data_IF_286876165568
#
_entry.id   IF_286876165568
#
_cell.length_a   1.000
_cell.length_b   1.000
_cell.length_c   1.000
_cell.angle_alpha   90.00
_cell.angle_beta   90.00
_cell.angle_gamma   90.00
#
_symmetry.space_group_name_H-M   'P 1'
#
loop_
_entity.id
_entity.type
_entity.pdbx_description
1 polymer ?
#
# COMPACT_ATOMS: atom_id res chain seq x y z
N UNK A 1 0.27 -1.62 -14.15
CA UNK A 1 0.96 -1.38 -13.09
C UNK A 1 0.58 -2.62 -12.13
N UNK A 2 1.28 -3.28 -11.16
CA UNK A 2 1.41 -4.79 -10.83
C UNK A 2 -0.76 -4.48 -9.71
N UNK A 3 -1.19 -3.43 -9.82
CA UNK A 3 -2.75 -3.26 -8.96
C UNK A 3 -3.27 -2.87 -9.76
N UNK A 4 -3.60 -3.09 -11.06
CA UNK A 4 -4.45 -2.00 -12.00
C UNK A 4 -5.74 -1.25 -11.68
N UNK A 5 -6.45 -1.99 -10.86
CA UNK A 5 -7.57 -0.86 -9.99
C UNK A 5 -7.84 -0.03 -9.27
N UNK A 6 -6.29 -0.64 -8.27
CA UNK A 6 -5.98 0.47 -7.31
C UNK A 6 -5.69 1.43 -7.22
N UNK A 7 -4.82 1.18 -9.04
CA UNK A 7 -3.88 2.81 -9.23
C UNK A 7 -5.00 3.52 -10.17
N UNK A 8 -6.18 3.01 -10.35
CA UNK A 8 -7.34 3.92 -11.24
C UNK A 8 -7.69 4.94 -10.09
N UNK A 9 -7.90 4.52 -8.67
CA UNK A 9 -7.94 5.38 -7.68
C UNK A 9 -7.19 6.21 -7.17
N UNK A 10 -7.41 7.47 -7.45
CA UNK A 10 -6.91 8.43 -6.87
C UNK A 10 -7.22 8.71 -5.28
N UNK A 11 -7.77 8.59 -4.78
CA UNK A 11 -8.61 9.19 -3.61
C UNK A 11 -9.72 8.46 -3.20
N UNK A 12 -10.56 7.22 -2.54
CA UNK A 12 -11.50 7.28 -1.62
C UNK A 12 -12.50 7.84 -0.72
N UNK A 13 -13.43 8.37 -1.01
CA UNK A 13 -14.22 9.13 0.05
C UNK A 13 -15.69 8.23 0.12
N UNK A 14 -15.02 8.22 1.73
CA UNK A 14 -16.20 7.17 2.26
C UNK A 14 -17.02 7.70 3.21
N UNK A 15 -18.34 7.88 3.44
CA UNK A 15 -19.03 8.53 4.23
C UNK A 15 -20.02 7.63 4.71
N UNK A 16 -20.06 7.50 6.56
CA UNK A 16 -20.63 6.70 7.11
C UNK A 16 -21.65 7.58 7.71
N UNK A 17 -23.17 7.85 7.90
CA UNK A 17 -23.94 8.29 8.57
C UNK A 17 -23.56 9.55 8.13
N UNK A 18 -22.83 10.23 6.84
CA UNK A 18 -22.31 11.86 6.63
C UNK A 18 -21.10 11.95 7.35
N UNK A 19 -20.54 11.02 8.21
CA UNK A 19 -19.30 11.27 8.66
C UNK A 19 -18.15 10.67 7.97
N UNK A 20 -16.82 11.34 7.42
CA UNK A 20 -16.08 10.82 6.33
C UNK A 20 -15.35 9.93 6.99
N UNK A 21 -14.54 9.02 7.09
CA UNK A 21 -14.08 7.58 7.34
C UNK A 21 -12.44 7.46 7.29
N UNK A 22 -12.72 7.89 5.86
CA UNK A 22 -11.42 7.62 4.79
C UNK A 22 -10.50 9.03 5.07
N UNK A 23 -9.13 8.78 5.17
CA UNK A 23 -8.02 9.82 4.98
C UNK A 23 -8.37 10.15 3.77
N UNK A 24 -8.02 11.74 3.08
CA UNK A 24 -8.10 12.32 2.19
C UNK A 24 -6.87 12.98 1.32
N UNK A 25 -6.26 11.68 1.43
CA UNK A 25 -4.49 11.94 1.29
C UNK A 25 -4.79 11.33 -0.69
N UNK A 26 -3.61 11.59 -1.80
CA UNK A 26 -3.53 11.21 -3.27
C UNK A 26 -2.77 10.13 -3.22
N UNK A 27 -2.95 9.43 -1.77
CA UNK A 27 -2.15 7.87 -1.82
C UNK A 27 -2.41 6.79 -1.85
N UNK A 28 -3.82 6.85 -2.23
CA UNK A 28 -4.27 5.34 -2.17
C UNK A 28 -4.04 3.99 -2.58
N UNK A 29 -3.59 4.48 -4.18
CA UNK A 29 -2.82 3.38 -4.52
C UNK A 29 -1.79 3.05 -3.98
N UNK A 30 -0.22 3.92 -3.00
CA UNK A 30 0.59 3.20 -2.64
C UNK A 30 0.40 2.33 -1.46
N UNK A 31 -1.02 3.12 -0.47
CA UNK A 31 -1.29 2.29 0.42
C UNK A 31 -2.00 0.71 0.07
N UNK A 32 -2.55 0.94 -0.68
CA UNK A 32 -3.12 -0.53 -1.64
C UNK A 32 -2.08 -1.35 -2.14
N UNK A 33 -0.80 -1.31 -3.04
CA UNK A 33 0.32 -1.71 -2.84
C UNK A 33 1.10 -2.55 -1.92
N UNK A 34 1.54 -1.18 -0.72
CA UNK A 34 2.12 -1.93 0.41
C UNK A 34 1.26 -2.74 1.29
N UNK A 35 -0.22 -2.88 1.55
CA UNK A 35 -0.84 -3.46 1.98
C UNK A 35 -0.91 -4.93 1.25
N UNK A 36 -0.64 -5.04 0.21
CA UNK A 36 -0.95 -6.13 -0.85
C UNK A 36 0.83 -7.14 -0.28
N UNK A 37 1.22 -6.25 -1.02
CA UNK A 37 2.75 -7.39 -0.71
C UNK A 37 3.21 -7.36 0.46
N UNK A 38 2.71 -6.44 1.94
CA UNK A 38 3.60 -6.82 3.05
C UNK A 38 2.31 -8.08 3.85
N UNK A 39 0.92 -8.00 3.60
CA UNK A 39 -0.01 -8.96 3.55
C UNK A 39 0.03 -10.58 3.13
N UNK A 40 0.30 -10.53 1.71
CA UNK A 40 -0.08 -11.65 1.03
C UNK A 40 1.02 -12.47 0.61
N UNK A 41 0.93 -13.53 0.62
CA UNK A 41 2.07 -14.91 0.54
C UNK A 41 1.88 -15.13 -1.20
N UNK A 42 3.04 -15.54 -1.96
CA UNK A 42 3.59 -15.86 -3.07
C UNK A 42 2.55 -16.63 -3.43
N UNK A 43 1.94 -17.53 -2.73
CA UNK A 43 0.76 -18.64 -3.03
C UNK A 43 -1.04 -17.76 -3.40
N UNK A 44 -0.88 -16.45 -2.69
CA UNK A 44 -1.95 -15.80 -2.63
C UNK A 44 -1.84 -15.32 -4.19
N UNK A 45 -0.83 -15.09 -4.75
CA UNK A 45 -0.46 -14.25 -6.25
C UNK A 45 -1.47 -15.10 -7.11
N UNK A 46 -1.37 -16.40 -7.35
CA UNK A 46 -2.14 -17.10 -8.33
C UNK A 46 -3.29 -16.97 -7.93
N UNK A 47 -3.97 -17.52 -6.39
CA UNK A 47 -5.42 -17.90 -6.45
C UNK A 47 -6.24 -16.31 -6.15
N UNK A 48 -5.68 -15.75 -5.29
CA UNK A 48 -6.54 -14.63 -4.57
C UNK A 48 -6.72 -13.67 -5.49
N UNK A 49 -4.93 -12.69 -5.71
CA UNK A 49 -4.65 -11.54 -6.33
C UNK A 49 -4.69 -11.74 -7.44
N UNK A 50 -4.50 -12.64 -8.73
CA UNK A 50 -4.72 -12.63 -9.58
C UNK A 50 -5.99 -12.37 -10.15
N UNK A 51 -6.82 -13.03 -10.44
CA UNK A 51 -8.26 -12.15 -10.40
C UNK A 51 -9.37 -11.20 -9.86
N UNK A 52 -8.13 -10.63 -9.46
CA UNK A 52 -8.00 -9.35 -8.55
C UNK A 52 -7.28 -7.93 -9.35
N UNK A 53 -6.77 -8.81 -10.52
CA UNK A 53 -5.74 -7.80 -11.75
C UNK A 53 -4.22 -7.65 -10.98
N UNK A 54 -3.77 -8.20 -9.77
CA UNK A 54 -2.48 -8.65 -9.32
C UNK A 54 -1.71 -9.13 -10.58
N UNK A 55 -0.68 -8.70 -10.47
CA UNK A 55 0.43 -9.54 -11.57
C UNK A 55 1.71 -9.28 -10.74
N UNK A 56 2.53 -10.34 -10.67
CA UNK A 56 4.37 -10.50 -9.69
C UNK A 56 5.22 -9.55 -11.27
N UNK A 57 4.90 -8.86 -10.30
CA UNK A 57 6.17 -7.72 -11.70
C UNK A 57 6.90 -6.64 -10.36
N UNK A 58 7.39 -7.15 -9.31
CA UNK A 58 7.97 -6.54 -8.24
C UNK A 58 9.48 -5.82 -8.52
N UNK A 59 10.12 -6.30 -9.62
CA UNK A 59 11.36 -6.28 -10.12
C UNK A 59 11.28 -5.72 -11.62
N UNK A 60 10.61 -5.09 -12.19
CA UNK A 60 10.15 -4.53 -13.72
C UNK A 60 10.70 -3.36 -13.94
N UNK A 61 12.17 -3.80 -14.76
CA UNK A 61 13.01 -2.23 -14.90
C UNK A 61 11.72 -1.55 -16.21
N UNK A 62 12.11 -0.39 -16.05
CA UNK A 62 10.89 0.74 -16.90
C UNK A 62 11.30 0.46 -18.12
N UNK A 63 12.48 -0.31 -19.36
CA UNK A 63 12.40 0.27 -20.25
C UNK A 63 12.70 -1.51 -21.74
N UNK A 64 12.41 -2.64 -20.76
CA UNK A 64 13.59 -3.59 -21.86
C UNK A 64 12.43 -4.04 -22.62
N UNK A 65 11.37 -4.28 -22.73
CA UNK A 65 10.65 -5.32 -23.46
C UNK A 65 8.78 -4.60 -24.42
N UNK A 66 9.62 -4.02 -25.81
CA UNK A 66 8.42 -4.05 -26.34
C UNK A 66 6.95 -5.30 -26.61
N UNK A 67 5.99 -4.94 -27.30
CA UNK A 67 5.21 -6.18 -27.56
C UNK A 67 5.38 -7.13 -28.35
N UNK A 68 6.40 -6.64 -29.17
CA UNK A 68 6.96 -7.40 -30.73
C UNK A 68 8.16 -8.27 -30.40
N UNK A 69 8.97 -8.06 -29.09
CA UNK A 69 9.68 -8.93 -28.29
C UNK A 69 9.62 -9.80 -27.68
N UNK A 70 8.55 -9.97 -27.09
CA UNK A 70 8.15 -11.18 -26.82
C UNK A 70 7.21 -12.14 -27.29
N UNK A 71 7.72 -12.35 -28.58
CA UNK A 71 7.20 -13.64 -29.39
C UNK A 71 7.81 -15.00 -28.88
N UNK A 72 7.00 -15.98 -28.92
CA UNK A 72 7.21 -17.01 -28.08
C UNK A 72 7.72 -18.04 -29.17
N UNK A 73 7.28 -17.84 -30.19
CA UNK A 73 7.98 -18.37 -31.43
C UNK A 73 9.61 -18.45 -31.77
N UNK A 74 10.20 -17.53 -31.80
CA UNK A 74 11.14 -16.31 -32.05
C UNK A 74 11.85 -15.31 -30.82
N UNK A 75 11.82 -15.94 -29.39
CA UNK A 75 12.44 -14.84 -28.52
C UNK A 75 13.51 -13.64 -29.06
N UNK A 76 13.34 -12.70 -28.56
CA UNK A 76 14.78 -11.99 -28.70
C UNK A 76 15.65 -12.19 -27.33
N UNK A 77 17.30 -11.63 -27.72
CA UNK A 77 18.13 -12.17 -26.69
C UNK A 77 17.66 -11.05 -25.57
N UNK A 78 17.07 -10.63 -25.45
CA UNK A 78 16.76 -9.36 -24.27
C UNK A 78 15.69 -10.24 -23.49
N UNK A 79 14.35 -11.00 -23.78
CA UNK A 79 13.28 -11.85 -23.46
C UNK A 79 13.64 -12.70 -23.24
N UNK A 80 15.45 -13.62 -23.68
CA UNK A 80 15.80 -14.42 -22.94
C UNK A 80 16.86 -14.64 -21.88
N UNK A 81 16.80 -13.47 -21.88
CA UNK A 81 18.08 -13.08 -20.60
C UNK A 81 17.43 -12.53 -19.54
N UNK A 82 15.75 -12.62 -19.45
CA UNK A 82 15.08 -12.36 -18.44
C UNK A 82 14.95 -13.34 -17.26
N UNK A 83 14.63 -13.10 -15.76
CA UNK A 83 14.18 -13.82 -15.13
C UNK A 83 12.83 -14.88 -15.15
N UNK A 84 13.12 -16.19 -14.43
CA UNK A 84 12.05 -16.74 -14.78
C UNK A 84 10.58 -16.02 -14.52
N UNK A 85 10.24 -15.49 -13.43
CA UNK A 85 9.43 -14.03 -13.15
C UNK A 85 9.09 -13.03 -13.83
N UNK A 86 9.93 -12.27 -13.94
CA UNK A 86 10.26 -11.14 -15.39
C UNK A 86 8.97 -12.08 -16.98
N UNK A 87 9.55 -12.82 -16.97
CA UNK A 87 9.41 -13.84 -18.11
C UNK A 87 7.52 -14.40 -18.05
N UNK A 88 7.64 -14.43 -16.73
CA UNK A 88 5.70 -14.85 -16.35
C UNK A 88 5.16 -13.76 -16.63
N UNK A 89 5.61 -12.56 -16.05
CA UNK A 89 5.01 -11.19 -15.68
C UNK A 89 4.55 -10.90 -17.47
N UNK A 90 5.34 -10.89 -18.31
CA UNK A 90 5.38 -10.41 -19.32
C UNK A 90 4.32 -10.97 -20.53
N UNK A 91 4.32 -12.63 -20.04
CA UNK A 91 3.29 -13.67 -20.51
C UNK A 91 1.84 -13.32 -19.88
N UNK A 92 1.98 -13.13 -18.94
CA UNK A 92 0.58 -12.81 -18.54
C UNK A 92 0.00 -11.40 -18.64
N UNK A 93 0.44 -10.07 -18.98
CA UNK A 93 0.31 -9.26 -19.19
C UNK A 93 -0.55 -9.24 -20.72
N UNK A 94 0.47 -10.16 -22.02
CA UNK A 94 -0.52 -10.65 -23.15
C UNK A 94 -1.68 -11.45 -23.12
N UNK A 95 -1.96 -12.57 -22.23
CA UNK A 95 -2.33 -12.90 -22.07
C UNK A 95 -3.78 -12.74 -21.37
N UNK A 96 -3.61 -11.78 -20.62
CA UNK A 96 -5.06 -10.80 -20.22
C UNK A 96 -5.97 -10.26 -20.52
N UNK A 97 -4.79 -9.37 -21.79
CA UNK A 97 -5.77 -8.34 -22.60
C UNK A 97 -7.25 -8.86 -23.25
N UNK A 98 -6.84 -10.50 -23.36
CA UNK A 98 -8.08 -11.53 -24.08
C UNK A 98 -8.58 -11.84 -23.54
N UNK A 99 -9.12 -11.51 -21.86
CA UNK A 99 -10.07 -12.69 -20.70
C UNK A 99 -10.23 -11.23 -19.79
N UNK A 100 -9.76 -10.36 -19.90
CA UNK A 100 -10.62 -9.50 -18.82
C UNK A 100 -11.54 -8.17 -19.06
N UNK A 101 -12.63 -9.13 -19.02
CA UNK A 101 -14.02 -8.27 -18.74
C UNK A 101 -14.96 -8.96 -17.66
N UNK A 102 -14.18 -7.65 -16.77
CA UNK A 102 -14.73 -7.56 -15.30
C UNK A 102 -14.06 -8.00 -14.12
N UNK A 103 -12.86 -8.31 -13.65
CA UNK A 103 -12.41 -8.15 -12.48
C UNK A 103 -13.22 -7.48 -11.65
N UNK A 104 -13.27 -8.15 -10.54
CA UNK A 104 -13.54 -7.62 -8.96
C UNK A 104 -12.52 -7.66 -7.85
N UNK A 105 -12.87 -6.65 -7.36
CA UNK A 105 -11.51 -6.11 -6.38
C UNK A 105 -12.65 -5.89 -5.07
N UNK A 106 -11.50 -6.13 -3.53
CA UNK A 106 -11.73 -5.35 -2.71
C UNK A 106 -11.49 -4.53 -2.47
N UNK A 107 -11.99 -3.20 -1.98
CA UNK A 107 -11.59 -1.84 -1.57
C UNK A 107 -10.65 -2.01 -0.76
N UNK A 108 -9.68 -1.65 -0.53
CA UNK A 108 -8.71 -1.41 0.55
C UNK A 108 -9.31 -0.46 1.66
N UNK A 109 -10.29 -0.44 2.25
CA UNK A 109 -10.43 0.51 2.92
C UNK A 109 -10.89 0.01 4.75
N UNK A 110 -10.63 0.60 5.34
CA UNK A 110 -10.05 -0.17 6.49
C UNK A 110 -12.07 -0.61 7.10
N UNK A 111 -12.54 0.71 7.07
CA UNK A 111 -14.10 -0.09 7.20
C UNK A 111 -14.59 -1.27 6.23
N UNK A 112 -14.66 -1.86 5.29
CA UNK A 112 -14.43 -2.90 4.78
C UNK A 112 -13.33 -4.26 5.03
N UNK A 113 -12.28 -4.22 6.33
CA UNK A 113 -11.69 -4.77 6.41
C UNK A 113 -11.83 -5.28 8.12
N UNK A 114 -12.54 -4.86 8.91
CA UNK A 114 -12.76 -5.09 10.42
C UNK A 114 -13.46 -6.16 10.28
N UNK A 115 -13.90 -7.13 9.14
CA UNK A 115 -14.68 -8.57 9.24
C UNK A 115 -16.06 -8.45 10.17
N UNK A 116 -16.55 -7.31 10.52
CA UNK A 116 -17.67 -7.16 11.19
C UNK A 116 -19.10 -6.55 9.80
N UNK A 117 -20.05 -7.38 10.10
CA UNK A 117 -21.04 -6.63 9.54
C UNK A 117 -21.66 -5.16 9.85
N UNK A 118 -21.90 -4.37 9.04
CA UNK A 118 -22.83 -3.02 9.33
C UNK A 118 -23.85 -3.58 10.46
N UNK A 119 -24.16 -2.63 10.59
CA UNK A 119 -25.46 -2.23 11.48
C UNK A 119 -27.03 -2.15 10.49
N UNK A 120 -27.86 -2.61 10.75
CA UNK A 120 -29.38 -1.81 10.26
C UNK A 120 -29.09 -0.14 10.05
N UNK A 121 -29.48 0.35 9.00
CA UNK A 121 -29.59 1.77 9.31
C UNK A 121 -28.78 2.93 9.41
N UNK A 122 -27.57 2.23 8.45
CA UNK A 122 -26.19 3.10 8.10
C UNK A 122 -26.21 3.21 6.82
N UNK A 123 -26.07 4.98 6.80
CA UNK A 123 -26.04 5.63 5.26
C UNK A 123 -24.47 5.28 4.90
N UNK A 124 -24.20 4.76 3.96
CA UNK A 124 -22.68 4.72 3.19
C UNK A 124 -23.02 5.66 1.53
N UNK A 125 -22.36 6.72 1.86
CA UNK A 125 -22.00 7.45 0.48
C UNK A 125 -20.47 7.29 -0.07
N UNK A 126 -20.15 6.75 -1.22
CA UNK A 126 -18.64 6.68 -1.79
C UNK A 126 -18.37 7.59 -2.93
N UNK A 127 -17.64 8.12 -2.74
CA UNK A 127 -16.99 8.94 -4.50
C UNK A 127 -15.52 9.00 -4.23
N UNK A 128 -15.84 8.46 -6.04
CA UNK A 128 -14.28 8.10 -6.15
C UNK A 128 -13.37 8.95 -6.93
N UNK A 129 -12.19 9.42 -6.31
CA UNK A 129 -11.63 10.63 -7.40
C UNK A 129 -10.42 9.51 -8.49
N UNK A 130 -10.27 10.05 -9.52
CA UNK A 130 -9.37 8.92 -10.66
C UNK A 130 -8.16 9.41 -10.11
N UNK A 131 -6.86 9.04 -10.58
CA UNK A 131 -5.82 9.23 -11.05
C UNK A 131 -6.02 9.52 -12.51
N UNK A 132 -4.76 10.41 -12.73
CA UNK A 132 -3.96 10.51 -14.15
C UNK A 132 -3.73 9.70 -14.63
N UNK A 133 -4.08 8.97 -16.00
CA UNK A 133 -3.40 8.02 -16.81
C UNK A 133 -1.94 7.72 -16.95
N UNK A 134 -1.26 9.06 -16.54
CA UNK A 134 0.02 9.43 -16.66
C UNK A 134 0.65 8.12 -15.15
N UNK A 135 0.46 8.17 -14.25
CA UNK A 135 0.25 7.63 -12.95
C UNK A 135 -0.11 5.96 -13.01
N UNK A 136 -1.18 5.56 -13.47
CA UNK A 136 -1.43 4.13 -13.78
C UNK A 136 -1.07 3.41 -15.00
N UNK A 137 -0.66 4.24 -16.30
CA UNK A 137 -0.49 3.26 -17.44
C UNK A 137 0.98 3.72 -17.58
N UNK A 138 1.61 2.43 -18.00
CA UNK A 138 2.82 2.51 -18.16
C UNK A 138 3.06 2.83 -20.11
N UNK A 139 3.61 3.20 -20.54
CA UNK A 139 3.90 4.01 -21.87
C UNK A 139 4.78 3.42 -22.38
N UNK A 140 5.19 2.30 -23.36
CA UNK A 140 6.66 1.89 -23.97
C UNK A 140 6.50 2.73 -24.92
N UNK A 141 7.88 3.84 -24.70
CA UNK A 141 7.81 5.00 -25.82
C UNK A 141 7.37 6.36 -25.67
N UNK A 142 8.04 7.27 -26.19
CA UNK A 142 6.85 8.57 -25.99
C UNK A 142 5.59 8.97 -26.65
N UNK A 143 4.87 8.84 -25.52
CA UNK A 143 3.18 9.41 -25.52
C UNK A 143 3.05 10.32 -25.97
N UNK A 144 3.01 10.69 -27.43
CA UNK A 144 2.43 11.64 -28.64
C UNK A 144 1.25 12.72 -27.94
N UNK A 145 0.25 11.93 -27.42
CA UNK A 145 -1.20 12.44 -26.82
C UNK A 145 -1.51 11.70 -25.81
N UNK A 146 -1.69 12.86 -24.91
CA UNK A 146 -2.03 12.77 -23.53
C UNK A 146 -3.66 11.68 -23.48
N UNK A 147 -3.17 10.29 -22.91
CA UNK A 147 -4.35 9.27 -22.88
C UNK A 147 -5.49 9.96 -21.73
N UNK A 148 -6.51 9.96 -22.48
CA UNK A 148 -7.35 10.67 -21.36
C UNK A 148 -8.73 9.30 -20.72
N UNK A 149 -9.36 9.90 -19.72
CA UNK A 149 -9.85 8.73 -19.04
C UNK A 149 -11.37 9.72 -19.01
N UNK A 150 -12.25 9.22 -19.37
CA UNK A 150 -13.33 10.21 -19.78
C UNK A 150 -14.62 9.02 -18.51
N UNK A 151 -15.58 9.99 -17.64
CA UNK A 151 -16.50 9.13 -16.86
C UNK A 151 -17.37 7.78 -18.10
N UNK A 152 -18.08 8.32 -18.94
CA UNK A 152 -18.54 7.04 -20.00
C UNK A 152 -17.42 5.80 -19.83
N UNK A 153 -16.09 6.00 -20.30
CA UNK A 153 -14.75 5.12 -20.33
C UNK A 153 -15.11 3.55 -18.78
N UNK A 154 -15.45 4.49 -17.47
CA UNK A 154 -15.32 3.64 -16.79
C UNK A 154 -16.91 2.96 -16.41
N UNK A 155 -16.74 1.36 -16.18
CA UNK A 155 -18.47 0.90 -15.33
C UNK A 155 -17.72 -0.19 -14.33
N UNK A 156 -18.48 0.78 -13.51
CA UNK A 156 -18.21 0.20 -11.90
C UNK A 156 -19.25 -0.16 -11.41
N UNK A 157 -18.95 -1.62 -10.89
CA UNK A 157 -20.50 -2.06 -10.26
C UNK A 157 -19.71 -2.54 -8.63
N UNK A 158 -20.88 -2.34 -7.79
CA UNK A 158 -20.46 -2.31 -6.57
C UNK A 158 -21.46 -3.61 -6.05
N UNK A 159 -20.81 -4.29 -5.10
CA UNK A 159 -20.92 -5.58 -4.58
C UNK A 159 -21.03 -5.67 -3.72
N UNK A 160 -22.12 -5.30 -2.86
CA UNK A 160 -22.46 -5.50 -1.06
C UNK A 160 -23.12 -7.67 -0.72
N UNK A 161 -22.15 -7.90 0.32
CA UNK A 161 -22.79 -8.69 0.86
C UNK A 161 -23.82 -8.31 1.76
N UNK A 162 -24.90 -8.69 1.72
CA UNK A 162 -26.68 -8.12 2.98
C UNK A 162 -26.86 -9.79 2.76
N UNK A 163 -27.09 -9.61 4.50
CA UNK A 163 -27.56 -11.12 5.20
C UNK A 163 -29.04 -10.25 5.42
N UNK A 164 -30.04 -11.16 5.30
CA UNK A 164 -31.25 -11.39 6.15
C UNK A 164 -31.35 -11.65 7.43
N UNK A 165 -31.43 -10.67 8.70
CA UNK A 165 -31.41 -11.22 10.17
C UNK A 165 -32.63 -11.63 10.45
N UNK A 166 -32.99 -12.57 11.37
CA UNK A 166 -34.87 -13.02 12.08
C UNK A 166 -34.92 -11.83 12.41
N UNK A 167 -36.15 -11.20 12.61
CA UNK A 167 -36.92 -10.56 12.69
C UNK A 167 -36.68 -9.55 14.76
N UNK A 168 -36.83 -10.78 15.08
CA UNK A 168 -36.50 -11.00 16.74
C UNK A 168 -35.18 -10.40 16.82
N UNK A 169 -33.83 -10.98 16.19
CA UNK A 169 -32.92 -10.17 16.52
C UNK A 169 -32.85 -9.15 16.43
N UNK A 170 -32.85 -8.72 14.87
CA UNK A 170 -33.30 -7.28 13.89
C UNK A 170 -33.76 -6.37 15.31
N UNK A 171 -34.71 -6.95 15.71
CA UNK A 171 -35.87 -6.12 17.11
C UNK A 171 -34.91 -5.66 18.59
N UNK A 172 -34.27 -6.94 18.71
CA UNK A 172 -33.55 -7.12 19.98
C UNK A 172 -32.40 -5.63 19.64
N UNK A 173 -31.53 -5.98 18.55
CA UNK A 173 -30.83 -4.84 18.16
C UNK A 173 -31.07 -3.74 17.92
N UNK A 174 -32.33 -3.27 17.25
CA UNK A 174 -32.87 -2.04 17.21
C UNK A 174 -33.53 -1.26 18.46
N UNK A 175 -33.89 -2.09 19.39
CA UNK A 175 -34.52 -1.96 20.87
C UNK A 175 -32.84 -1.36 21.57
N UNK A 176 -32.01 -2.45 21.54
CA UNK A 176 -30.52 -2.43 22.19
C UNK A 176 -30.23 -1.12 21.81
N UNK A 177 -30.12 -0.50 20.81
CA UNK A 177 -29.83 0.94 20.19
C UNK A 177 -30.27 2.17 20.92
N UNK A 178 -32.02 1.90 20.57
CA UNK A 178 -32.49 3.43 20.95
C UNK A 178 -33.05 3.16 22.21
N UNK A 179 -33.16 2.22 22.81
CA UNK A 179 -33.90 2.35 24.50
C UNK A 179 -32.22 1.95 25.23
N UNK A 180 -31.65 1.85 25.17
CA UNK A 180 -30.14 1.34 26.06
C UNK A 180 -29.58 2.53 25.70
N UNK A 181 -29.54 3.12 24.74
CA UNK A 181 -28.61 3.69 24.57
C UNK A 181 -27.26 3.59 24.19
N UNK A 182 -27.16 1.70 23.36
CA UNK A 182 -26.13 0.98 23.12
C UNK A 182 -25.16 2.03 21.76
N UNK A 183 -23.72 1.95 22.33
CA UNK A 183 -23.18 2.75 21.10
C UNK A 183 -22.58 1.03 20.55
N UNK A 184 -21.90 1.10 19.25
CA UNK A 184 -21.81 -0.21 18.29
C UNK A 184 -20.42 0.18 17.93
N UNK A 185 -19.07 -0.66 18.24
CA UNK A 185 -17.90 -0.34 18.26
C UNK A 185 -17.08 -1.55 17.06
N UNK A 186 -16.50 -0.96 16.16
CA UNK A 186 -15.87 -1.92 15.02
C UNK A 186 -14.34 -1.64 15.00
N UNK A 187 -13.70 -2.43 15.36
CA UNK A 187 -12.21 -2.07 15.25
C UNK A 187 -11.94 -2.33 13.67
N UNK A 188 -10.84 -1.35 13.92
CA UNK A 188 -10.05 -1.14 12.71
C UNK A 188 -8.55 -0.77 12.54
N UNK A 189 -8.31 -1.28 11.75
CA UNK A 189 -6.74 -0.90 11.93
C UNK A 189 -6.56 0.39 10.73
N UNK A 190 -6.20 1.06 10.93
CA UNK A 190 -5.94 2.90 9.92
C UNK A 190 -4.93 2.94 9.17
N UNK A 191 -4.71 3.10 8.22
CA UNK A 191 -3.19 3.28 8.14
C UNK A 191 -3.21 4.92 7.11
N UNK A 192 -2.14 5.74 7.24
CA UNK A 192 -1.89 6.83 7.14
C UNK A 192 -0.61 6.96 6.39
N UNK A 193 -0.59 7.85 5.27
CA UNK A 193 0.59 7.64 4.57
C UNK A 193 1.38 9.38 4.30
N UNK A 194 2.65 9.67 5.01
CA UNK A 194 2.75 11.52 5.16
C UNK A 194 4.44 10.87 3.35
N UNK A 195 4.03 12.05 3.04
CA UNK A 195 5.12 12.12 1.87
C UNK A 195 5.84 13.26 2.11
N UNK A 196 7.08 13.66 1.49
CA UNK A 196 8.01 14.24 1.92
C UNK A 196 9.31 14.29 0.58
N UNK A 197 8.74 15.40 0.01
CA UNK A 197 9.82 15.94 -1.30
C UNK A 197 11.54 16.09 -0.68
N UNK A 198 12.57 15.33 -1.22
CA UNK A 198 13.29 15.29 -0.82
C UNK A 198 14.51 16.05 -2.41
N UNK A 199 15.32 17.50 -2.17
CA UNK A 199 15.89 18.04 -3.54
C UNK A 199 16.99 17.26 -3.59
N UNK A 200 17.17 17.70 -5.16
CA UNK A 200 18.55 17.13 -5.84
C UNK A 200 19.92 16.92 -5.13
N UNK A 201 20.56 15.97 -4.70
CA UNK A 201 21.60 16.04 -4.55
C UNK A 201 21.36 16.47 -2.78
N UNK A 202 21.39 16.43 -2.18
CA UNK A 202 20.50 16.16 -1.00
C UNK A 202 21.09 14.64 0.14
N UNK A 203 21.74 15.59 0.52
CA UNK A 203 22.44 13.65 0.94
C UNK A 203 21.70 12.90 2.64
N UNK A 204 20.83 13.65 3.44
CA UNK A 204 20.31 13.88 4.50
C UNK A 204 18.58 13.80 4.26
N UNK A 205 18.12 13.48 5.24
CA UNK A 205 16.76 13.68 5.15
C UNK A 205 16.34 13.30 6.60
N UNK A 206 15.52 14.41 7.20
CA UNK A 206 14.92 14.14 8.60
C UNK A 206 13.27 14.80 8.52
N UNK A 207 12.72 13.79 9.14
CA UNK A 207 11.01 13.98 9.23
C UNK A 207 10.60 13.89 10.75
N UNK A 208 10.01 14.68 10.80
CA UNK A 208 10.06 15.09 13.11
C UNK A 208 8.24 15.16 12.96
N UNK A 209 7.89 14.49 13.77
CA UNK A 209 6.69 14.28 14.36
C UNK A 209 5.32 13.98 13.28
N UNK A 210 5.94 13.19 11.98
CA UNK A 210 4.95 12.32 11.09
C UNK A 210 3.48 12.64 11.49
N UNK A 211 3.15 12.05 12.27
CA UNK A 211 1.35 11.57 13.12
C UNK A 211 1.14 12.84 13.92
N UNK A 212 1.68 13.70 14.06
CA UNK A 212 0.94 14.50 15.28
C UNK A 212 1.10 14.05 16.93
N UNK A 213 1.61 13.32 17.25
CA UNK A 213 2.23 13.43 18.40
C UNK A 213 1.57 11.23 18.80
N UNK A 214 1.50 11.02 17.86
CA UNK A 214 0.55 9.31 17.86
C UNK A 214 2.25 8.70 17.16
N UNK A 215 2.53 7.34 17.79
CA UNK A 215 2.96 6.30 17.46
C UNK A 215 2.71 5.48 16.90
N UNK A 216 3.04 5.14 15.26
CA UNK A 216 2.26 3.86 14.93
C UNK A 216 3.13 2.95 15.20
N UNK A 217 1.91 1.75 15.07
CA UNK A 217 2.20 0.34 15.23
C UNK A 217 2.89 -0.34 14.70
N UNK A 218 3.42 0.28 13.21
CA UNK A 218 3.94 -0.10 12.31
C UNK A 218 4.34 1.27 11.64
N UNK A 219 6.23 1.26 10.86
CA UNK A 219 6.31 2.08 9.86
C UNK A 219 6.99 1.42 9.12
N UNK A 220 6.52 1.70 7.66
CA UNK A 220 6.87 1.42 6.27
C UNK A 220 7.64 2.91 5.83
N UNK A 221 8.65 3.02 5.67
CA UNK A 221 9.03 3.86 4.55
C UNK A 221 9.69 3.29 3.10
N UNK A 222 9.80 3.77 2.30
CA UNK A 222 10.01 3.68 0.68
C UNK A 222 10.40 4.99 -0.06
N UNK A 223 11.13 4.88 -1.15
CA UNK A 223 11.71 6.06 -2.30
C UNK A 223 11.01 5.99 -3.35
N UNK A 224 10.63 6.54 -3.69
CA UNK A 224 10.33 6.46 -5.54
C UNK A 224 11.30 7.88 -5.97
N UNK A 225 11.26 7.92 -7.35
CA UNK A 225 11.35 9.37 -8.13
C UNK A 225 10.06 9.92 -8.03
N UNK A 226 10.43 11.61 -8.16
CA UNK A 226 9.42 12.30 -7.73
C UNK A 226 8.47 12.22 -8.86
N UNK A 227 9.08 12.19 -10.83
CA UNK A 227 8.13 11.81 -11.42
C UNK A 227 7.14 10.79 -11.80
N UNK A 228 7.42 9.69 -10.67
CA UNK A 228 7.03 8.12 -10.80
C UNK A 228 5.47 8.38 -9.67
N UNK A 229 5.90 9.33 -8.40
CA UNK A 229 4.92 9.44 -7.91
C UNK A 229 3.71 10.84 -8.55
N UNK A 230 4.21 11.70 -8.83
CA UNK A 230 3.06 12.27 -9.79
C UNK A 230 2.93 12.07 -11.61
N UNK A 231 2.99 11.18 -11.44
CA UNK A 231 2.56 10.45 -12.92
C UNK A 231 3.20 10.66 -14.01
N UNK A 232 4.04 9.43 -14.55
CA UNK A 232 4.73 9.80 -16.13
C UNK A 232 4.90 8.76 -16.94
N UNK A 233 4.25 8.33 -17.83
CA UNK A 233 4.62 7.10 -18.38
C UNK A 233 5.83 6.44 -18.82
N UNK A 234 6.18 6.91 -18.44
CA UNK A 234 7.99 6.21 -18.42
C UNK A 234 8.47 5.66 -17.26
N UNK A 235 7.94 6.24 -16.00
CA UNK A 235 8.24 5.43 -14.74
C UNK A 235 6.82 4.84 -14.44
N UNK A 236 7.27 3.73 -13.64
CA UNK A 236 6.61 2.92 -12.18
C UNK A 236 5.94 3.62 -11.02
N UNK A 237 5.42 3.76 -10.87
CA UNK A 237 5.21 4.25 -9.26
C UNK A 237 5.72 3.60 -8.49
N UNK A 238 5.09 2.53 -8.14
CA UNK A 238 5.39 1.09 -7.10
C UNK A 238 7.25 1.11 -7.37
N UNK A 239 8.16 1.14 -8.38
CA UNK A 239 9.28 1.29 -8.03
C UNK A 239 9.97 1.58 -6.82
N UNK A 240 9.97 1.07 -5.78
CA UNK A 240 10.65 1.80 -4.25
C UNK A 240 12.50 1.37 -5.10
N UNK A 241 12.91 2.28 -4.84
CA UNK A 241 14.66 1.80 -5.21
C UNK A 241 15.59 2.32 -3.97
N UNK A 242 16.46 1.62 -3.62
CA UNK A 242 17.61 2.41 -2.14
C UNK A 242 17.68 3.32 -2.40
N UNK A 243 18.22 4.13 -3.57
CA UNK A 243 18.55 5.52 -3.60
C UNK A 243 19.78 5.57 -3.29
N UNK A 244 20.72 4.25 -2.66
CA UNK A 244 22.38 4.71 -2.52
C UNK A 244 21.97 5.08 -0.83
N UNK A 245 20.66 4.74 0.14
CA UNK A 245 20.58 5.29 1.24
C UNK A 245 21.93 4.06 2.39
N UNK A 246 22.54 4.96 2.59
CA UNK A 246 23.73 4.42 3.69
C UNK A 246 23.38 3.86 4.99
N UNK A 247 22.58 4.71 5.50
CA UNK A 247 22.06 4.05 6.89
C UNK A 247 20.74 5.24 7.32
N UNK A 248 20.24 4.51 7.72
CA UNK A 248 18.15 5.10 8.45
C UNK A 248 18.05 4.40 9.52
N UNK A 249 17.50 5.06 10.17
CA UNK A 249 16.92 5.29 12.00
C UNK A 249 15.56 5.93 11.95
N UNK A 250 14.64 4.94 12.89
CA UNK A 250 14.25 5.77 13.89
C UNK A 250 13.99 6.47 14.82
N UNK A 251 13.73 7.34 15.54
CA UNK A 251 14.03 7.96 16.82
C UNK A 251 12.34 8.09 17.40
N UNK A 252 12.47 7.40 18.49
CA UNK A 252 11.11 7.78 19.38
C UNK A 252 11.03 8.28 20.48
N UNK A 253 10.61 9.88 20.76
CA UNK A 253 11.17 10.14 22.12
C UNK A 253 12.04 10.34 22.45
N UNK A 254 13.06 11.19 21.37
CA UNK A 254 14.06 11.31 21.90
C UNK A 254 15.25 9.87 21.81
N UNK A 255 15.06 8.50 21.62
CA UNK A 255 15.61 7.51 21.81
C UNK A 255 15.77 6.79 20.40
N UNK A 256 16.86 6.44 19.89
CA UNK A 256 16.82 5.44 18.59
C UNK A 256 16.28 4.52 18.90
N UNK A 257 14.97 3.61 18.12
CA UNK A 257 14.34 2.39 18.07
C UNK A 257 14.01 2.00 16.65
N UNK A 258 14.50 0.51 17.01
CA UNK A 258 15.59 -0.34 17.51
C UNK A 258 16.81 0.73 18.12
N UNK A 259 17.62 0.48 19.19
CA UNK A 259 18.49 0.95 19.50
C UNK A 259 19.98 0.89 18.48
N UNK A 260 19.77 0.34 17.23
CA UNK A 260 20.95 0.37 16.34
C UNK A 260 20.23 0.65 15.37
N UNK A 261 20.60 1.70 14.11
CA UNK A 261 20.41 2.07 13.11
C UNK A 261 20.57 1.46 12.07
N UNK A 262 19.68 0.84 10.69
CA UNK A 262 19.82 0.01 9.89
C UNK A 262 21.06 1.02 9.06
N UNK A 263 22.69 0.12 9.38
CA UNK A 263 23.62 0.40 8.15
C UNK A 263 23.38 -0.41 6.90
N UNK A 264 23.86 0.23 6.15
CA UNK A 264 23.80 -0.76 4.43
C UNK A 264 25.31 0.18 3.64
N UNK A 265 25.73 -0.23 2.53
CA UNK A 265 26.50 0.23 1.54
C UNK A 265 25.82 0.66 0.10
N UNK A 266 26.16 2.06 0.63
CA UNK A 266 25.20 2.74 -0.53
C UNK A 266 24.93 2.48 -2.02
N UNK A 267 26.24 1.82 -2.25
CA UNK A 267 26.67 1.32 -3.72
C UNK A 267 26.65 -0.18 -3.80
N UNK A 268 26.36 -1.00 -3.08
CA UNK A 268 26.62 -2.51 -3.10
C UNK A 268 25.51 -2.74 -2.09
N UNK A 269 25.36 -4.22 -2.24
CA UNK A 269 24.21 -4.85 -1.86
C UNK A 269 24.89 -5.92 -0.90
N UNK A 270 25.85 -5.59 0.08
CA UNK A 270 26.93 -6.66 0.96
C UNK A 270 25.78 -6.64 1.90
N UNK A 271 25.50 -5.85 2.20
CA UNK A 271 24.23 -5.37 3.67
C UNK A 271 23.17 -5.49 3.25
N UNK A 272 22.74 -5.52 2.19
CA UNK A 272 21.52 -6.14 2.01
C UNK A 272 20.27 -7.17 2.50
N UNK A 273 21.29 -8.54 2.64
CA UNK A 273 20.58 -9.15 3.43
C UNK A 273 20.13 -8.79 5.37
N UNK A 274 21.17 -7.96 5.62
CA UNK A 274 20.69 -7.47 7.02
C UNK A 274 19.30 -6.61 7.22
N UNK A 275 19.46 -5.78 6.11
CA UNK A 275 17.99 -4.78 5.86
C UNK A 275 16.54 -5.54 5.08
N UNK A 276 17.08 -6.51 4.50
CA UNK A 276 16.28 -7.59 4.58
C UNK A 276 15.45 -8.20 5.30
N UNK A 277 16.77 -8.65 6.25
CA UNK A 277 15.74 -9.21 7.51
C UNK A 277 15.31 -8.46 8.50
N UNK A 278 15.61 -7.48 9.02
CA UNK A 278 15.30 -6.14 9.36
C UNK A 278 13.22 -6.02 9.22
N UNK A 279 13.02 -5.92 7.70
CA UNK A 279 12.05 -6.16 6.88
C UNK A 279 11.10 -6.98 7.21
N UNK A 280 11.68 -8.25 6.66
CA UNK A 280 11.05 -9.81 7.74
C UNK A 280 10.67 -9.44 8.92
N UNK A 281 12.09 -8.98 9.99
CA UNK A 281 11.35 -9.23 11.19
C UNK A 281 10.13 -8.60 11.60
N UNK A 282 10.24 -7.06 10.94
CA UNK A 282 9.57 -5.78 11.31
C UNK A 282 7.93 -6.37 10.67
N UNK A 283 7.93 -7.08 9.56
CA UNK A 283 6.96 -7.40 8.81
C UNK A 283 6.02 -8.81 9.58
N UNK A 284 6.94 -9.32 10.77
CA UNK A 284 6.55 -10.44 11.30
C UNK A 284 6.35 -11.81 10.78
N UNK A 285 6.75 -12.19 9.09
CA UNK A 285 6.41 -12.50 8.00
C UNK A 285 6.70 -13.78 8.11
N UNK A 286 7.86 -14.34 9.14
CA UNK A 286 8.36 -15.61 9.65
C UNK A 286 7.19 -16.04 10.35
N UNK A 287 6.59 -15.44 11.02
CA UNK A 287 5.42 -16.02 11.67
C UNK A 287 4.01 -16.36 10.85
N UNK A 288 4.20 -15.12 10.16
CA UNK A 288 2.47 -15.16 9.29
C UNK A 288 2.73 -15.64 8.17
N UNK A 289 4.15 -16.60 7.74
CA UNK A 289 4.02 -17.11 6.30
C UNK A 289 3.88 -15.83 5.17
N UNK A 290 3.75 -15.26 5.45
CA UNK A 290 3.12 -14.10 4.32
C UNK A 290 3.84 -12.38 4.19
N UNK A 291 4.19 -12.79 3.13
CA UNK A 291 5.01 -11.46 2.20
C UNK A 291 5.43 -11.90 1.05
N UNK A 292 4.96 -11.29 -0.32
CA UNK A 292 5.48 -11.25 -1.36
C UNK A 292 6.98 -10.81 -1.78
N UNK A 293 7.73 -9.86 -0.50
CA UNK A 293 8.48 -9.21 -0.61
C UNK A 293 9.56 -10.49 -0.47
N UNK A 294 10.60 -11.30 -1.34
CA UNK A 294 11.26 -11.77 -0.80
C UNK A 294 13.20 -11.25 -0.82
N UNK A 295 14.33 -11.76 -0.88
CA UNK A 295 15.62 -11.49 -0.74
C UNK A 295 15.75 -11.00 -2.17
N UNK A 296 15.74 -11.83 -3.26
CA UNK A 296 15.47 -11.57 -4.14
C UNK A 296 15.23 -10.30 -4.86
N UNK A 297 13.76 -9.52 -4.30
CA UNK A 297 13.39 -8.88 -4.72
C UNK A 297 13.98 -7.13 -3.77
N UNK A 298 14.84 -7.23 -3.09
CA UNK A 298 15.37 -5.89 -2.13
C UNK A 298 16.67 -5.84 -1.77
N UNK A 299 17.12 -4.82 -2.04
CA UNK A 299 18.32 -3.97 -1.69
C UNK A 299 18.69 -3.05 -3.13
N UNK A 300 20.38 -2.94 -3.54
CA UNK A 300 20.37 -2.46 -4.64
C UNK A 300 20.29 -3.12 -6.36
N UNK A 301 20.57 -2.33 -6.96
CA UNK A 301 19.78 -3.07 -8.37
C UNK A 301 18.44 -3.70 -8.20
N UNK A 302 17.41 -3.59 -7.27
CA UNK A 302 16.30 -3.70 -7.03
C UNK A 302 15.58 -2.78 -6.81
N UNK A 303 14.32 -3.15 -7.25
CA UNK A 303 12.80 -2.22 -7.26
C UNK A 303 11.86 -2.44 -5.89
N UNK A 304 12.57 -3.25 -5.07
CA UNK A 304 10.91 -3.18 -3.82
C UNK A 304 11.74 -2.86 -2.70
N UNK A 305 13.14 -2.01 -2.38
CA UNK A 305 13.36 -1.52 -1.36
C UNK A 305 12.85 -0.96 -0.30
N UNK A 306 12.26 -1.68 0.45
CA UNK A 306 11.24 -0.83 1.59
C UNK A 306 11.84 -1.41 3.09
N UNK A 307 11.57 0.59 4.22
CA UNK A 307 12.32 -0.07 5.29
C UNK A 307 11.04 0.07 6.31
N UNK A 308 11.47 -1.35 7.42
CA UNK A 308 10.42 -0.96 8.11
C UNK A 308 10.36 -1.47 9.73
N UNK A 309 9.92 -0.86 10.18
CA UNK A 309 9.64 -1.02 11.83
C UNK A 309 8.34 -1.52 12.35
N UNK A 310 8.94 -2.48 13.50
CA UNK A 310 7.66 -2.64 14.83
C UNK A 310 8.01 -2.00 15.82
N UNK A 311 7.17 -0.78 15.89
CA UNK A 311 7.34 -0.02 17.44
C UNK A 311 6.36 -1.14 18.56
N UNK A 312 4.96 -1.87 18.48
CA UNK A 312 4.61 -2.54 19.54
C UNK A 312 5.51 -3.53 20.57
N UNK A 313 5.13 -3.22 21.46
CA UNK A 313 5.85 -3.53 22.42
C UNK A 313 5.78 -5.10 22.90
N UNK A 314 4.96 -5.78 22.45
CA UNK A 314 4.46 -7.50 22.40
C UNK A 314 5.38 -7.79 21.22
N UNK A 315 5.62 -7.02 20.87
CA UNK A 315 6.42 -7.34 19.06
C UNK A 315 5.49 -7.81 18.57
N UNK A 316 4.17 -7.76 18.27
CA UNK A 316 2.89 -8.91 17.48
C UNK A 316 2.11 -7.46 17.44
N UNK A 317 2.23 -6.59 16.35
CA UNK A 317 1.33 -5.29 15.80
C UNK A 317 0.35 -6.82 15.29
N UNK A 318 0.10 -7.72 14.75
CA UNK A 318 -0.93 -8.45 14.03
C UNK A 318 -1.94 -9.57 15.30
N UNK A 319 -1.28 -9.05 16.56
CA UNK A 319 -2.11 -10.29 18.02
C UNK A 319 -3.42 -9.45 18.20
N UNK A 320 -4.53 -10.86 18.48
CA UNK A 320 -5.93 -10.26 18.77
C UNK A 320 -5.80 -9.26 19.57
N UNK A 321 -5.30 -9.19 20.73
CA UNK A 321 -5.82 -7.99 21.63
C UNK A 321 -5.09 -6.68 20.91
N UNK A 322 -5.94 -5.88 21.60
CA UNK A 322 -5.91 -4.43 21.30
C UNK A 322 -4.66 -3.90 21.57
N UNK A 323 -3.73 -3.21 20.35
CA UNK A 323 -2.38 -2.55 21.75
C UNK A 323 -2.66 -1.57 21.83
N UNK A 324 -1.83 -0.82 23.21
CA UNK A 324 -2.03 0.22 23.82
C UNK A 324 -1.56 1.26 22.84
N UNK A 325 -2.98 2.55 23.03
CA UNK A 325 -2.73 3.49 22.12
C UNK A 325 -1.25 4.49 22.47
N UNK A 326 -0.42 4.12 21.73
CA UNK A 326 0.95 4.98 22.35
C UNK A 326 1.10 6.33 21.34
N UNK A 327 1.20 7.59 22.83
CA UNK A 327 1.45 8.85 22.02
C UNK A 327 3.26 9.07 22.21
N UNK A 328 3.38 9.89 21.59
CA UNK A 328 5.04 10.34 21.14
C UNK A 328 5.19 10.69 19.73
N UNK A 329 6.31 11.65 19.55
CA UNK A 329 7.00 11.96 18.42
C UNK A 329 8.25 10.81 17.87
N UNK A 330 7.34 10.85 16.29
CA UNK A 330 8.53 9.77 15.83
C UNK A 330 9.05 10.61 14.72
N UNK A 331 10.38 10.75 15.07
CA UNK A 331 11.21 11.22 13.64
C UNK A 331 11.96 9.93 12.75
N UNK A 332 12.14 10.24 11.76
CA UNK A 332 12.83 9.15 11.01
C UNK A 332 13.93 10.05 10.00
N UNK A 333 15.32 9.21 9.81
CA UNK A 333 16.13 10.37 9.39
C UNK A 333 16.78 9.28 8.82
N UNK A 334 17.61 9.25 7.61
CA UNK A 334 18.36 8.58 6.83
C UNK A 334 19.76 9.47 5.74
N UNK A 335 20.69 9.00 5.93
CA UNK A 335 21.89 8.94 4.91
C UNK A 335 22.00 8.24 3.87
N UNK A 336 22.10 9.32 2.70
CA UNK A 336 22.43 8.93 0.87
C UNK A 336 23.57 9.49 0.92
N UNK A 337 23.71 8.76 -0.73
CA UNK A 337 24.91 9.32 -1.28
C UNK A 337 23.99 10.89 -2.44
N UNK A 338 24.62 11.82 -2.91
CA UNK A 338 23.79 12.92 -4.03
C UNK A 338 23.02 12.01 -5.19
N UNK A 339 22.04 12.26 -5.36
CA UNK A 339 21.72 11.83 -6.55
C UNK A 339 21.14 12.92 -7.44
N UNK A 340 21.05 12.81 -8.62
CA UNK A 340 20.44 13.72 -9.41
C UNK A 340 19.57 13.58 -10.44
N UNK A 341 18.32 13.39 -9.28
CA UNK A 341 16.70 13.19 -8.78
C UNK A 341 15.98 13.63 -7.86
N UNK A 342 14.87 14.39 -7.93
CA UNK A 342 13.90 14.71 -7.14
C UNK A 342 13.15 13.19 -6.75
N UNK A 343 13.63 13.14 -5.32
CA UNK A 343 12.83 11.68 -4.59
C UNK A 343 11.68 11.98 -3.86
N UNK A 344 10.80 11.42 -3.97
CA UNK A 344 9.82 11.66 -2.67
C UNK A 344 9.84 10.46 -1.74
N UNK A 345 10.05 10.63 -0.62
CA UNK A 345 10.16 9.75 0.32
C UNK A 345 8.66 9.30 1.08
N UNK A 346 8.28 7.66 0.74
CA UNK A 346 6.81 7.64 1.69
C UNK A 346 6.70 7.13 2.43
N UNK A 347 6.50 7.90 3.61
CA UNK A 347 6.06 7.46 5.12
C UNK A 347 4.94 7.00 4.94
N UNK A 348 4.47 5.44 5.53
CA UNK A 348 3.05 4.89 5.80
C UNK A 348 2.92 4.44 7.33
N UNK A 349 2.17 4.48 8.13
CA UNK A 349 2.38 4.49 9.23
C UNK A 349 0.47 3.49 9.69
N UNK A 350 0.65 2.71 10.34
CA UNK A 350 -0.74 1.67 10.87
C UNK A 350 -0.66 2.40 12.27
N UNK A 351 -2.18 2.42 12.41
CA UNK A 351 -3.02 2.36 13.57
C UNK A 351 -3.70 1.72 14.20
N UNK A 352 -3.92 0.65 15.13
CA UNK A 352 -5.23 0.73 15.91
C UNK A 352 -6.15 1.62 15.96
N UNK A 353 -7.14 1.28 14.86
CA UNK A 353 -8.66 2.29 15.67
C UNK A 353 -9.61 1.77 15.82
N UNK A 354 -10.65 2.60 16.30
CA UNK A 354 -11.91 2.11 16.60
C UNK A 354 -13.25 3.23 15.87
N UNK A 355 -14.18 2.70 15.09
CA UNK A 355 -15.00 3.53 14.73
C UNK A 355 -16.26 3.08 15.55
N UNK A 356 -16.92 4.50 16.06
CA UNK A 356 -18.07 4.31 16.71
C UNK A 356 -18.77 4.66 16.30
N UNK A 357 -20.32 4.16 16.39
CA UNK A 357 -22.00 4.13 15.89
C UNK A 357 -22.86 4.59 17.12
N UNK A 358 -22.77 5.63 17.13
CA UNK A 358 -23.88 6.09 18.12
C UNK A 358 -25.38 5.67 18.06
N UNK A 359 -26.69 5.30 18.54
CA UNK A 359 -27.63 5.17 18.49
C UNK A 359 -28.37 6.43 18.06
N UNK A 360 -27.94 7.52 18.13
CA UNK A 360 -28.68 8.72 17.46
C UNK A 360 -27.87 8.61 15.79
N UNK A 361 -26.96 7.78 15.68
CA UNK A 361 -26.94 7.78 14.07
C UNK A 361 -25.75 8.53 13.70
N UNK A 362 -24.75 9.19 14.86
CA UNK A 362 -23.89 9.73 14.79
C UNK A 362 -22.64 9.09 14.18
N UNK A 363 -22.05 9.20 13.65
CA UNK A 363 -20.55 7.74 13.74
C UNK A 363 -19.24 9.21 14.05
N UNK A 364 -18.39 8.28 15.07
CA UNK A 364 -17.14 8.59 15.56
C UNK A 364 -16.06 8.19 15.11
N UNK A 365 -14.80 8.57 14.93
CA UNK A 365 -13.81 7.53 14.54
C UNK A 365 -12.70 8.55 15.31
N UNK A 366 -12.25 7.43 16.44
CA UNK A 366 -10.74 7.78 17.37
C UNK A 366 -9.97 7.26 16.95
#
# INVERSE_FOLDING_TARGET
NNIEFHTIIKQPSIYVNGTLTTEQTDTYAYKAYLETILNYGTEDEETILRPQGYYSALNYPPNDLTVNQINSATPHANYTALSKERKKSSRQTRGNERKNRGRKNHLIVYLFNTGRMLIPGVDLKMRFTLNDPKFFMNGIGTVNTDVRLQAGDLKMKFYACMVKVRSDVYNKIATARLQRNLDVYYPTIRSEIRTYTLQNNHTNFEATDMFNGRVPDRVVVGLVYQDAFSGNYAYNPFNFLKFNVSSIKQIVEGEEYPYQPLQLIAANGQLDMSGYHRLISANRSAYRGKCIIKPEHWGDDHHTTLYMWDNVASGCADSVQLNPKQEGRVKIAFTKTAVNSLITVIIYGEFENMMQIKPTGSTQYN
#
